data_IF_443055015343
#
_entry.id   IF_443055015343
#
_cell.length_a   1.000
_cell.length_b   1.000
_cell.length_c   1.000
_cell.angle_alpha   90.00
_cell.angle_beta   90.00
_cell.angle_gamma   90.00
#
_symmetry.space_group_name_H-M   'P 1'
#
loop_
_entity.id
_entity.type
_entity.pdbx_description
1 polymer ?
#
# COMPACT_ATOMS: atom_id res chain seq x y z
N UNK A 1 26.21 -17.15 36.68
CA UNK A 1 27.21 -15.99 36.23
C UNK A 1 27.91 -16.24 35.35
N UNK A 2 28.46 -17.34 34.69
CA UNK A 2 29.36 -17.55 34.21
C UNK A 2 29.03 -17.22 32.42
N UNK A 3 27.49 -17.73 32.08
CA UNK A 3 26.86 -16.78 30.90
C UNK A 3 27.10 -15.74 30.56
N UNK A 4 26.83 -14.85 30.99
CA UNK A 4 27.13 -13.46 31.39
C UNK A 4 28.53 -12.88 30.61
N UNK A 5 29.66 -13.51 31.50
CA UNK A 5 30.94 -13.45 30.89
C UNK A 5 31.08 -13.53 29.53
N UNK A 6 30.70 -14.44 29.41
CA UNK A 6 30.95 -15.51 27.48
C UNK A 6 30.11 -14.49 26.87
N UNK A 7 28.78 -13.89 27.19
CA UNK A 7 28.42 -12.88 26.29
C UNK A 7 29.05 -11.36 26.52
N UNK A 8 29.25 -11.38 27.72
CA UNK A 8 30.54 -10.20 27.58
C UNK A 8 31.80 -10.00 26.71
N UNK A 9 32.47 -11.25 26.67
CA UNK A 9 33.31 -11.65 25.60
C UNK A 9 33.33 -11.53 24.00
N UNK A 10 31.80 -11.61 24.06
CA UNK A 10 30.99 -12.17 22.99
C UNK A 10 31.52 -13.51 22.01
N UNK A 11 31.97 -14.37 22.94
CA UNK A 11 31.89 -15.68 22.68
C UNK A 11 30.22 -16.57 22.12
N UNK A 12 29.49 -16.04 22.55
CA UNK A 12 27.95 -16.87 22.31
C UNK A 12 27.46 -15.38 21.99
N UNK A 13 26.63 -15.19 21.14
CA UNK A 13 25.37 -14.62 21.15
C UNK A 13 24.24 -14.78 22.25
N UNK A 14 23.96 -13.48 22.61
CA UNK A 14 22.58 -13.58 23.51
C UNK A 14 21.11 -13.72 22.43
N UNK A 15 21.17 -14.90 21.94
CA UNK A 15 19.68 -15.30 20.95
C UNK A 15 18.15 -14.77 21.98
N UNK A 16 17.60 -13.42 21.66
CA UNK A 16 16.87 -13.00 22.24
C UNK A 16 15.29 -14.01 21.52
N UNK A 17 14.93 -14.96 22.15
CA UNK A 17 13.46 -15.34 21.98
C UNK A 17 12.41 -14.38 21.80
N UNK A 18 11.60 -14.37 21.16
CA UNK A 18 10.62 -13.57 20.98
C UNK A 18 9.53 -13.63 21.98
N UNK A 19 9.57 -12.77 22.86
CA UNK A 19 8.32 -13.10 23.81
C UNK A 19 6.94 -12.94 22.94
N UNK A 20 6.36 -14.49 23.97
CA UNK A 20 5.18 -14.43 22.91
C UNK A 20 4.34 -13.71 23.06
N UNK A 21 3.43 -13.45 22.04
CA UNK A 21 2.61 -12.57 22.04
C UNK A 21 1.13 -12.59 22.72
N UNK A 22 0.92 -11.80 23.90
CA UNK A 22 -0.05 -11.85 24.62
C UNK A 22 -1.22 -10.98 24.11
N UNK A 23 -2.55 -12.08 23.44
CA UNK A 23 -3.60 -11.56 22.64
C UNK A 23 -4.40 -10.93 23.74
N UNK A 24 -4.42 -9.80 24.55
CA UNK A 24 -5.44 -9.34 25.30
C UNK A 24 -6.90 -8.88 24.35
N UNK A 25 -8.30 -9.80 24.37
CA UNK A 25 -9.12 -9.33 23.40
C UNK A 25 -9.46 -8.18 24.13
N UNK A 26 -9.36 -6.83 23.30
CA UNK A 26 -10.03 -5.72 23.30
C UNK A 26 -11.63 -6.15 23.38
N UNK A 27 -12.25 -5.04 24.58
CA UNK A 27 -13.48 -5.08 24.56
C UNK A 27 -14.30 -4.16 23.35
N UNK A 28 -15.25 -4.77 22.68
CA UNK A 28 -15.73 -4.59 21.61
C UNK A 28 -15.80 -2.71 21.70
N UNK A 29 -15.02 -1.61 21.18
CA UNK A 29 -15.64 -0.70 20.94
C UNK A 29 -16.83 -0.11 21.22
N UNK A 30 -18.01 0.13 21.70
CA UNK A 30 -19.04 0.14 21.35
C UNK A 30 -18.91 1.51 20.34
N UNK A 31 -19.63 1.68 19.62
CA UNK A 31 -19.78 2.49 17.95
C UNK A 31 -20.74 3.87 19.44
N UNK A 32 -20.20 4.93 18.40
CA UNK A 32 -20.88 6.00 19.07
C UNK A 32 -22.06 6.05 18.86
N UNK A 33 -22.88 5.86 19.41
CA UNK A 33 -24.34 6.37 19.52
C UNK A 33 -24.85 7.29 19.35
N UNK A 34 -25.31 7.63 18.13
CA UNK A 34 -25.46 8.93 17.57
C UNK A 34 -26.37 9.95 18.51
N UNK A 35 -26.34 10.52 19.21
CA UNK A 35 -26.57 11.42 20.48
C UNK A 35 -26.71 12.86 19.88
N UNK A 36 -28.03 13.12 19.52
CA UNK A 36 -28.20 14.64 18.66
C UNK A 36 -28.23 15.45 20.06
N UNK A 37 -27.76 16.67 20.31
CA UNK A 37 -28.59 17.35 21.57
C UNK A 37 -29.06 18.78 20.89
N UNK A 38 -29.42 19.34 21.50
CA UNK A 38 -30.27 20.48 21.41
C UNK A 38 -29.36 22.02 21.61
N UNK A 39 -29.80 23.05 20.49
CA UNK A 39 -29.50 24.04 20.72
C UNK A 39 -29.44 24.72 21.82
N UNK A 40 -28.04 25.54 22.61
CA UNK A 40 -28.64 26.84 23.38
C UNK A 40 -27.47 27.08 23.45
N UNK A 41 -26.69 28.77 23.05
CA UNK A 41 -26.06 29.67 23.46
C UNK A 41 -24.17 29.82 23.30
N UNK A 42 -23.52 30.46 22.59
CA UNK A 42 -21.96 30.87 22.39
C UNK A 42 -22.44 32.02 23.35
N UNK A 43 -20.53 32.78 23.65
CA UNK A 43 -19.45 32.55 23.10
C UNK A 43 -18.30 33.09 24.17
N UNK A 44 -16.85 32.69 23.98
CA UNK A 44 -15.94 33.06 23.52
C UNK A 44 -14.36 31.86 23.65
N UNK A 45 -13.62 32.27 23.07
CA UNK A 45 -12.63 31.52 22.23
C UNK A 45 -11.02 31.45 22.34
N UNK A 46 -10.72 29.92 21.97
CA UNK A 46 -9.49 29.87 22.01
C UNK A 46 -8.76 29.49 20.32
N UNK A 47 -7.88 30.31 20.15
CA UNK A 47 -7.52 29.77 18.52
C UNK A 47 -6.42 28.35 18.74
N UNK A 48 -6.77 28.00 18.01
CA UNK A 48 -5.54 26.78 17.97
C UNK A 48 -5.89 26.44 16.43
N UNK A 49 -4.84 26.47 15.89
CA UNK A 49 -4.64 26.60 14.12
C UNK A 49 -4.85 25.19 13.85
N UNK A 50 -6.29 25.01 12.50
CA UNK A 50 -6.03 23.72 12.19
C UNK A 50 -5.27 23.90 11.05
N UNK A 51 -4.59 22.39 11.45
CA UNK A 51 -3.75 22.06 9.93
C UNK A 51 -4.80 21.03 9.59
N UNK A 52 -5.19 21.67 8.19
CA UNK A 52 -6.07 20.99 7.44
C UNK A 52 -5.65 19.72 6.91
N UNK A 53 -6.19 18.99 8.12
CA UNK A 53 -6.14 17.56 7.63
C UNK A 53 -7.09 17.09 6.10
N UNK A 54 -6.10 16.53 4.83
CA UNK A 54 -6.95 16.40 3.85
C UNK A 54 -7.94 15.11 4.30
N UNK A 55 -9.41 15.90 4.44
CA UNK A 55 -10.51 14.70 4.06
C UNK A 55 -9.91 13.49 2.87
N UNK A 56 -10.00 12.98 3.30
CA UNK A 56 -9.53 11.44 2.59
C UNK A 56 -11.54 10.69 2.36
N UNK A 57 -11.63 11.44 0.94
CA UNK A 57 -13.30 11.45 0.97
C UNK A 57 -13.06 9.82 0.07
N UNK A 58 -13.33 9.03 0.57
CA UNK A 58 -13.87 7.88 0.73
C UNK A 58 -14.47 7.81 -0.84
N UNK A 59 -14.06 7.54 -1.78
CA UNK A 59 -14.92 7.62 -3.01
C UNK A 59 -15.78 5.89 -2.97
N UNK A 60 -16.84 6.24 -3.61
CA UNK A 60 -17.46 4.63 -2.92
C UNK A 60 -17.08 3.59 -4.09
N UNK A 61 -16.69 2.16 -4.05
CA UNK A 61 -16.40 1.69 -4.68
C UNK A 61 -17.03 1.62 -6.02
N UNK A 62 -16.70 1.82 -7.03
CA UNK A 62 -17.48 1.48 -8.31
C UNK A 62 -18.27 0.23 -8.63
N UNK A 63 -19.46 0.59 -8.88
CA UNK A 63 -20.01 -1.19 -8.69
C UNK A 63 -19.35 -1.92 -10.23
N UNK A 64 -19.13 -3.20 -9.67
CA UNK A 64 -18.62 -4.27 -10.44
C UNK A 64 -19.06 -3.99 -11.80
N UNK A 65 -19.15 -3.53 -12.71
CA UNK A 65 -19.71 -3.55 -14.03
C UNK A 65 -19.53 -4.88 -15.00
N UNK A 66 -20.41 -5.51 -15.19
CA UNK A 66 -20.12 -6.79 -16.62
C UNK A 66 -19.11 -6.11 -17.21
N UNK A 67 -17.93 -6.55 -16.63
CA UNK A 67 -16.60 -6.61 -17.72
C UNK A 67 -16.54 -7.51 -19.04
N UNK A 68 -16.58 -6.65 -20.07
CA UNK A 68 -16.85 -7.28 -21.07
C UNK A 68 -14.94 -8.54 -21.70
N UNK A 69 -15.54 -9.41 -21.83
CA UNK A 69 -14.64 -10.32 -22.09
C UNK A 69 -13.68 -10.17 -23.14
N UNK A 70 -12.47 -9.36 -22.99
CA UNK A 70 -11.38 -8.75 -24.09
C UNK A 70 -11.04 -10.63 -24.61
N UNK A 71 -11.47 -10.87 -26.02
CA UNK A 71 -10.94 -12.56 -26.08
C UNK A 71 -9.08 -11.97 -26.89
N UNK A 72 -9.24 -11.28 -27.47
CA UNK A 72 -7.53 -11.10 -27.85
C UNK A 72 -6.77 -9.85 -27.20
N UNK A 73 -6.24 -9.94 -26.12
CA UNK A 73 -5.47 -9.26 -25.58
C UNK A 73 -4.20 -8.10 -26.28
N UNK A 74 -4.09 -8.96 -26.90
CA UNK A 74 -2.47 -8.49 -28.00
C UNK A 74 -2.71 -7.67 -28.78
N UNK A 75 -4.16 -8.41 -29.67
CA UNK A 75 -4.79 -7.42 -30.59
C UNK A 75 -5.46 -5.69 -29.88
N UNK A 76 -5.68 -5.79 -28.64
CA UNK A 76 -6.37 -5.19 -27.92
C UNK A 76 -5.24 -3.99 -27.62
N UNK A 77 -4.47 -4.48 -27.37
CA UNK A 77 -3.41 -2.97 -25.99
C UNK A 77 -2.03 -3.06 -27.85
N UNK A 78 -2.20 -3.67 -28.59
CA UNK A 78 -0.94 -3.58 -29.85
C UNK A 78 -0.78 -1.74 -29.47
N UNK A 79 -1.21 -1.06 -29.87
CA UNK A 79 -0.77 0.75 -30.05
C UNK A 79 -0.73 0.78 -28.27
N UNK A 80 -0.43 -0.06 -27.13
CA UNK A 80 -0.44 0.88 -26.03
C UNK A 80 1.14 0.75 -25.43
N UNK A 81 1.52 2.09 -25.05
CA UNK A 81 2.37 2.42 -24.41
C UNK A 81 2.75 1.21 -23.19
N UNK A 82 4.23 0.51 -23.10
CA UNK A 82 4.59 -0.09 -21.67
C UNK A 82 5.59 1.08 -21.26
N UNK A 83 5.44 0.51 -19.61
CA UNK A 83 6.21 1.14 -18.63
C UNK A 83 6.52 0.16 -17.44
N UNK A 84 7.93 0.02 -16.99
CA UNK A 84 8.74 -0.72 -16.25
C UNK A 84 7.99 -0.26 -14.73
N UNK A 85 7.52 -1.26 -14.14
CA UNK A 85 7.20 -0.62 -12.92
C UNK A 85 8.17 -0.78 -11.82
N UNK A 86 9.51 -1.60 -11.95
CA UNK A 86 10.27 -1.86 -10.95
C UNK A 86 11.53 -1.80 -11.81
N UNK A 87 12.64 -1.51 -11.28
CA UNK A 87 14.20 -1.46 -12.08
C UNK A 87 14.90 -3.50 -11.63
N UNK A 88 14.26 -4.44 -11.23
CA UNK A 88 14.62 -5.36 -11.40
C UNK A 88 14.66 -6.76 -12.39
N UNK A 89 15.02 -7.82 -12.16
CA UNK A 89 15.15 -9.21 -12.98
C UNK A 89 13.79 -9.51 -13.07
N UNK A 90 12.68 -9.80 -12.30
CA UNK A 90 11.25 -10.11 -12.88
C UNK A 90 10.65 -8.79 -12.29
N UNK A 91 10.10 -7.94 -13.70
CA UNK A 91 9.63 -7.07 -13.77
C UNK A 91 7.80 -6.57 -13.83
N UNK A 92 7.38 -6.31 -13.16
CA UNK A 92 5.84 -5.99 -13.78
C UNK A 92 5.82 -4.57 -15.06
N UNK A 93 5.32 -5.21 -15.90
CA UNK A 93 4.83 -4.04 -16.92
C UNK A 93 3.18 -3.91 -17.08
N UNK A 94 3.60 -2.57 -17.05
CA UNK A 94 2.43 -1.40 -17.46
C UNK A 94 2.05 -1.44 -18.77
N UNK A 95 0.93 -2.24 -19.08
CA UNK A 95 0.79 -1.69 -20.71
C UNK A 95 -0.50 -0.29 -20.92
N UNK A 96 -0.91 0.59 -20.94
CA UNK A 96 -1.70 1.41 -21.24
C UNK A 96 -1.54 2.41 -22.20
N UNK A 97 -2.84 2.70 -22.70
CA UNK A 97 -2.85 3.57 -24.27
C UNK A 97 -2.29 5.12 -24.07
N UNK A 98 -2.53 5.31 -22.32
CA UNK A 98 -1.69 6.68 -21.93
C UNK A 98 -1.48 6.24 -19.96
N UNK A 99 -0.90 7.09 -19.87
CA UNK A 99 -0.23 7.26 -18.34
C UNK A 99 0.60 8.16 -18.02
N UNK A 100 0.06 8.92 -16.70
CA UNK A 100 0.75 9.61 -15.82
C UNK A 100 1.33 9.55 -14.73
N UNK A 101 2.99 9.83 -14.14
CA UNK A 101 2.83 9.70 -12.79
C UNK A 101 2.63 10.91 -11.76
N UNK A 102 1.68 10.84 -10.72
CA UNK A 102 1.38 12.37 -10.17
C UNK A 102 2.02 12.23 -9.22
N UNK A 103 2.75 11.07 -8.54
CA UNK A 103 3.59 11.39 -7.43
C UNK A 103 4.79 10.05 -6.98
N UNK A 104 6.02 10.44 -6.98
CA UNK A 104 6.60 9.38 -6.54
C UNK A 104 7.76 9.88 -5.53
N UNK A 105 7.36 8.33 -4.39
CA UNK A 105 8.03 8.38 -3.10
C UNK A 105 9.43 7.14 -3.05
N UNK A 106 9.60 7.63 -1.96
CA UNK A 106 10.49 6.09 -1.89
C UNK A 106 9.77 4.10 -1.65
N UNK A 107 8.61 4.77 -1.28
CA UNK A 107 7.86 3.77 -1.05
C UNK A 107 6.20 3.41 -1.69
N UNK A 108 5.96 4.50 -2.44
CA UNK A 108 4.79 4.86 -3.38
C UNK A 108 5.00 5.24 -4.28
N UNK A 109 4.27 5.13 -5.62
CA UNK A 109 4.16 5.83 -6.80
C UNK A 109 2.60 5.77 -7.34
N UNK A 110 2.16 6.39 -7.72
CA UNK A 110 0.89 6.90 -7.44
C UNK A 110 0.58 7.30 -9.36
N UNK A 111 -0.18 6.68 -9.72
CA UNK A 111 -0.41 7.14 -11.71
C UNK A 111 -2.07 7.00 -11.50
N UNK A 112 -2.17 7.87 -13.09
CA UNK A 112 -3.47 8.19 -13.43
C UNK A 112 -3.10 7.57 -15.03
N UNK A 113 -4.34 6.96 -15.27
CA UNK A 113 -4.58 6.09 -16.50
C UNK A 113 -5.84 6.71 -17.45
N UNK A 114 -5.64 7.18 -18.61
CA UNK A 114 -7.17 7.62 -19.18
C UNK A 114 -8.33 6.51 -19.37
N UNK A 115 -8.02 5.48 -19.88
CA UNK A 115 -8.25 4.05 -20.03
C UNK A 115 -8.01 3.15 -19.38
N UNK A 116 -8.78 1.77 -19.43
CA UNK A 116 -8.10 0.47 -18.38
C UNK A 116 -6.90 0.53 -19.19
N UNK A 117 -6.16 -0.21 -18.05
CA UNK A 117 -4.79 -0.94 -18.18
C UNK A 117 -4.08 -2.42 -18.09
N UNK A 118 -3.49 -2.70 -18.41
CA UNK A 118 -3.58 -4.14 -18.06
C UNK A 118 -1.38 -4.27 -17.43
N UNK A 119 -1.35 -4.57 -15.91
CA UNK A 119 -0.09 -5.44 -15.79
C UNK A 119 -0.37 -6.52 -15.77
N UNK A 120 1.30 -7.04 -16.36
CA UNK A 120 1.78 -8.53 -17.15
C UNK A 120 2.89 -8.27 -16.00
N UNK A 121 3.23 -9.58 -15.33
CA UNK A 121 4.31 -10.38 -14.43
C UNK A 121 4.72 -11.81 -15.02
N UNK A 122 5.60 -12.16 -15.07
CA UNK A 122 6.05 -13.52 -15.04
C UNK A 122 5.32 -14.46 -14.55
N UNK A 123 5.54 -14.00 -13.35
CA UNK A 123 5.05 -15.29 -12.14
C UNK A 123 3.27 -15.15 -11.83
N UNK A 124 3.10 -13.82 -12.16
CA UNK A 124 1.44 -13.69 -12.10
C UNK A 124 0.79 -13.86 -13.85
N UNK A 125 -0.75 -13.86 -13.17
CA UNK A 125 -1.47 -13.53 -14.66
C UNK A 125 -1.77 -12.12 -14.78
N UNK A 126 -1.95 -12.05 -15.96
CA UNK A 126 -2.42 -10.04 -16.44
C UNK A 126 -3.88 -10.06 -15.13
N UNK A 127 -3.42 -8.58 -15.00
CA UNK A 127 -4.11 -7.91 -14.12
C UNK A 127 -4.42 -6.58 -14.91
N UNK A 128 -6.33 -6.22 -14.99
CA UNK A 128 -6.62 -5.39 -15.39
C UNK A 128 -7.28 -4.19 -14.72
N UNK A 129 -6.55 -2.93 -14.77
CA UNK A 129 -6.99 -1.66 -14.13
C UNK A 129 -7.51 -0.57 -14.94
N UNK A 130 -8.94 -0.42 -13.72
CA UNK A 130 -9.57 0.22 -14.89
C UNK A 130 -9.20 1.61 -14.56
N UNK A 131 -9.55 2.45 -15.75
CA UNK A 131 -9.46 3.66 -15.72
C UNK A 131 -9.27 4.95 -14.11
N UNK A 132 -8.67 5.82 -13.91
CA UNK A 132 -8.66 6.81 -12.88
C UNK A 132 -7.30 6.54 -12.43
N UNK A 133 -7.32 6.33 -10.68
CA UNK A 133 -5.91 6.42 -10.11
C UNK A 133 -5.81 5.04 -9.30
N UNK A 134 -4.31 4.44 -9.54
CA UNK A 134 -3.72 3.16 -8.97
C UNK A 134 -2.76 3.38 -8.21
N UNK A 135 -2.15 3.16 -7.19
CA UNK A 135 -0.95 3.38 -6.47
C UNK A 135 -0.27 2.14 -6.61
N UNK A 136 0.85 2.31 -6.49
CA UNK A 136 2.25 0.99 -6.78
C UNK A 136 2.83 0.58 -5.57
N UNK A 137 2.93 0.25 -4.69
CA UNK A 137 3.47 -0.04 -3.04
C UNK A 137 4.94 -0.48 -3.06
N UNK A 138 5.90 -0.45 -2.79
CA UNK A 138 6.95 -0.82 -2.57
C UNK A 138 7.32 -0.96 -1.41
N UNK A 139 6.73 -2.58 -1.03
CA UNK A 139 7.50 -2.97 0.47
C UNK A 139 8.66 -3.09 0.34
N UNK A 140 9.14 -3.00 1.96
CA UNK A 140 10.59 -3.48 2.20
C UNK A 140 10.65 -4.33 2.83
N UNK A 141 11.21 -6.10 2.63
CA UNK A 141 11.73 -6.75 3.40
C UNK A 141 13.32 -7.08 3.71
N UNK A 142 13.00 -7.63 4.71
CA UNK A 142 14.05 -7.94 5.07
C UNK A 142 15.00 -9.27 4.64
N UNK A 143 16.16 -9.42 4.15
CA UNK A 143 16.49 -10.26 3.33
C UNK A 143 17.51 -11.33 4.60
N UNK A 144 17.31 -12.22 5.56
CA UNK A 144 18.33 -12.85 5.98
C UNK A 144 19.18 -13.87 6.02
N UNK A 145 19.66 -13.88 4.63
CA UNK A 145 20.61 -14.16 4.06
C UNK A 145 21.93 -13.17 3.73
N UNK A 146 21.24 -12.01 3.13
CA UNK A 146 22.12 -10.31 3.00
C UNK A 146 21.92 -9.84 4.00
N UNK A 147 21.24 -10.08 5.56
CA UNK A 147 20.88 -9.45 6.26
C UNK A 147 20.68 -7.59 6.16
N UNK A 148 20.06 -7.40 4.68
CA UNK A 148 20.09 -5.98 4.27
C UNK A 148 17.79 -6.08 4.35
N UNK A 149 17.89 -4.98 4.28
CA UNK A 149 16.42 -4.54 3.75
C UNK A 149 16.58 -4.39 2.20
N UNK A 150 15.41 -4.92 1.67
CA UNK A 150 15.51 -4.98 0.27
C UNK A 150 14.31 -4.57 0.00
N UNK A 151 14.17 -3.85 -1.35
CA UNK A 151 12.70 -3.69 -2.12
C UNK A 151 11.94 -4.81 -2.95
N UNK A 152 10.99 -5.42 -2.09
CA UNK A 152 10.01 -6.09 -2.57
C UNK A 152 8.72 -4.80 -3.64
N UNK A 153 8.87 -5.96 -5.00
CA UNK A 153 7.63 -5.36 -5.51
C UNK A 153 6.57 -6.34 -5.97
N UNK A 154 5.35 -6.33 -5.36
CA UNK A 154 4.38 -7.18 -5.65
C UNK A 154 2.61 -6.45 -6.26
#
# INVERSE_FOLDING_TARGET
MFKRLLIFFKIIEEVKVPVPMQWRERPPVETPRVVRPTVISRPQPVKKEIRKEAEIVLKEKRPVGNKEKIKDIAGYTKDYKEYCLEKTSNQHILKASGYKVINRTDSTEVFCIAEDAFVTHNEHKMLRLERGYFIKYIQQEYNPITQLNENAYD
#
